data_IF_096973682199
#
_entry.id   IF_096973682199
#
_cell.length_a   1.000
_cell.length_b   1.000
_cell.length_c   1.000
_cell.angle_alpha   90.00
_cell.angle_beta   90.00
_cell.angle_gamma   90.00
#
_symmetry.space_group_name_H-M   'P 1'
#
loop_
_entity.id
_entity.type
_entity.pdbx_description
1 polymer ?
#
# COMPACT_ATOMS: atom_id res chain seq x y z
N UNK A 1 -20.53 -33.82 13.78
CA UNK A 1 -19.77 -33.81 12.38
C UNK A 1 -18.56 -33.18 12.41
N UNK A 2 -17.06 -34.18 12.45
CA UNK A 2 -16.13 -32.93 11.66
C UNK A 2 -15.94 -32.67 10.47
N UNK A 3 -15.54 -31.33 10.08
CA UNK A 3 -16.11 -30.48 8.28
C UNK A 3 -14.68 -31.13 8.22
N UNK A 4 -14.15 -32.09 7.42
CA UNK A 4 -13.19 -32.17 6.81
C UNK A 4 -12.15 -30.89 6.04
N UNK A 5 -11.57 -30.40 6.84
CA UNK A 5 -10.71 -29.61 6.07
C UNK A 5 -10.03 -30.11 4.59
N UNK A 6 -10.27 -29.85 3.55
CA UNK A 6 -9.94 -30.09 2.45
C UNK A 6 -8.19 -29.76 2.10
N UNK A 7 -7.32 -30.90 2.39
CA UNK A 7 -5.66 -30.68 1.99
C UNK A 7 -6.05 -29.89 0.79
N UNK A 8 -5.47 -28.67 0.93
CA UNK A 8 -4.48 -27.88 -0.20
C UNK A 8 -3.53 -28.73 -0.45
N UNK A 9 -3.41 -29.42 -1.71
CA UNK A 9 -2.60 -30.14 -2.90
C UNK A 9 -1.31 -29.56 -2.65
N UNK A 10 -0.48 -29.50 -2.58
CA UNK A 10 1.43 -28.51 -2.84
C UNK A 10 1.37 -28.73 -4.12
N UNK A 11 1.58 -27.65 -4.88
CA UNK A 11 2.20 -27.69 -6.53
C UNK A 11 3.43 -29.00 -6.27
N UNK A 12 3.36 -29.39 -7.14
CA UNK A 12 4.48 -30.26 -7.72
C UNK A 12 5.32 -29.42 -8.21
N UNK A 13 6.40 -28.65 -7.40
CA UNK A 13 7.80 -28.17 -8.08
C UNK A 13 7.76 -26.75 -7.04
N UNK A 14 9.03 -26.45 -7.10
CA UNK A 14 9.71 -25.28 -6.24
C UNK A 14 8.46 -24.19 -5.85
N UNK A 15 8.35 -23.93 -4.89
CA UNK A 15 7.73 -22.91 -4.22
C UNK A 15 7.99 -21.87 -4.98
N UNK A 16 7.81 -20.47 -5.57
CA UNK A 16 7.96 -19.58 -6.27
C UNK A 16 7.73 -17.95 -5.28
N UNK A 17 8.66 -17.29 -4.35
CA UNK A 17 8.28 -16.80 -3.63
C UNK A 17 8.79 -15.84 -3.51
N UNK A 18 9.33 -15.16 -4.90
CA UNK A 18 9.86 -13.54 -5.46
C UNK A 18 9.26 -13.18 -6.08
N UNK A 19 8.22 -12.64 -6.28
CA UNK A 19 7.21 -11.91 -5.83
C UNK A 19 5.55 -12.32 -5.97
N UNK A 20 4.52 -11.42 -6.09
CA UNK A 20 2.88 -12.03 -6.28
C UNK A 20 3.13 -11.94 -7.83
N UNK A 21 3.72 -11.18 -8.53
CA UNK A 21 3.31 -10.97 -9.78
C UNK A 21 3.90 -12.60 -10.88
N UNK A 22 4.31 -13.56 -10.13
CA UNK A 22 4.70 -14.74 -10.86
C UNK A 22 3.36 -15.82 -10.11
N UNK A 23 2.32 -15.30 -9.99
CA UNK A 23 1.35 -15.91 -9.53
C UNK A 23 0.46 -16.25 -10.96
N UNK A 24 -0.41 -17.19 -10.56
CA UNK A 24 -1.27 -17.30 -11.63
C UNK A 24 -2.94 -17.54 -11.18
N UNK A 25 -3.72 -16.74 -11.91
CA UNK A 25 -5.17 -17.25 -10.97
C UNK A 25 -5.76 -18.75 -11.52
N UNK A 26 -6.44 -19.18 -10.25
CA UNK A 26 -7.16 -20.68 -9.94
C UNK A 26 -7.67 -20.88 -11.18
N UNK A 27 -8.29 -22.21 -11.19
CA UNK A 27 -9.47 -22.63 -12.21
C UNK A 27 -10.65 -21.72 -11.78
N UNK A 28 -10.72 -21.99 -10.22
CA UNK A 28 -12.11 -21.18 -10.71
C UNK A 28 -11.86 -19.48 -10.38
N UNK A 29 -10.79 -18.97 -10.09
CA UNK A 29 -10.68 -16.79 -10.76
C UNK A 29 -10.58 -17.22 -12.28
N UNK A 30 -10.30 -17.87 -12.89
CA UNK A 30 -10.49 -18.33 -14.29
C UNK A 30 -11.91 -18.05 -14.76
N UNK A 31 -12.86 -18.95 -14.49
CA UNK A 31 -14.36 -19.10 -14.36
C UNK A 31 -14.86 -18.51 -13.91
N UNK A 32 -14.52 -17.55 -12.64
CA UNK A 32 -15.27 -16.25 -12.24
C UNK A 32 -15.40 -15.18 -13.07
N UNK A 33 -13.88 -15.14 -13.67
CA UNK A 33 -13.61 -13.84 -14.82
C UNK A 33 -14.19 -14.45 -16.23
N UNK A 34 -14.49 -15.58 -16.83
CA UNK A 34 -15.54 -15.60 -17.82
C UNK A 34 -17.17 -15.20 -17.62
N UNK A 35 -17.38 -15.63 -16.61
CA UNK A 35 -18.80 -15.66 -16.09
C UNK A 35 -18.88 -14.12 -15.47
N UNK A 36 -18.17 -13.33 -15.33
CA UNK A 36 -18.48 -11.91 -14.72
C UNK A 36 -19.73 -11.06 -15.91
N UNK A 37 -20.29 -10.36 -14.86
CA UNK A 37 -21.11 -9.07 -15.44
C UNK A 37 -20.01 -8.53 -16.02
N UNK A 38 -20.50 -7.31 -16.76
CA UNK A 38 -19.60 -6.54 -17.47
C UNK A 38 -20.17 -5.66 -18.22
N UNK A 39 -20.29 -4.12 -17.58
CA UNK A 39 -20.94 -2.76 -18.14
C UNK A 39 -20.13 -1.84 -18.27
N UNK A 40 -20.41 -0.52 -18.91
CA UNK A 40 -19.88 0.61 -19.08
C UNK A 40 -19.28 1.06 -17.71
N UNK A 41 -18.12 0.83 -17.74
CA UNK A 41 -17.10 1.53 -16.33
C UNK A 41 -17.31 2.87 -16.08
N UNK A 42 -16.96 3.62 -17.14
CA UNK A 42 -16.55 4.98 -17.34
C UNK A 42 -17.89 5.61 -16.58
N UNK A 43 -19.29 5.04 -17.09
CA UNK A 43 -20.16 5.66 -16.62
C UNK A 43 -20.77 5.32 -15.43
N UNK A 44 -20.06 4.04 -14.43
CA UNK A 44 -20.38 3.39 -12.96
C UNK A 44 -21.45 2.64 -13.02
N UNK A 45 -21.49 1.80 -14.79
CA UNK A 45 -22.56 1.08 -14.58
C UNK A 45 -21.77 -0.45 -14.44
N UNK A 46 -20.90 -0.70 -14.30
CA UNK A 46 -20.21 -1.95 -14.27
C UNK A 46 -20.66 -3.02 -13.06
N UNK A 47 -21.25 -3.99 -12.93
CA UNK A 47 -22.00 -4.01 -11.79
C UNK A 47 -21.01 -4.92 -10.84
N UNK A 48 -19.81 -5.82 -11.73
CA UNK A 48 -18.69 -6.15 -11.52
C UNK A 48 -17.21 -5.36 -10.25
N UNK A 49 -17.47 -3.89 -10.88
CA UNK A 49 -16.27 -3.68 -10.39
C UNK A 49 -17.37 -2.35 -9.06
N UNK A 50 -18.13 -2.18 -9.23
CA UNK A 50 -18.89 -1.70 -8.29
C UNK A 50 -19.35 -2.74 -7.16
N UNK A 51 -18.54 -3.77 -7.32
CA UNK A 51 -19.06 -5.25 -5.95
C UNK A 51 -17.92 -5.14 -5.50
N UNK A 52 -16.63 -5.42 -6.25
CA UNK A 52 -15.17 -5.32 -6.13
C UNK A 52 -15.30 -4.39 -5.07
N UNK A 53 -14.97 -2.49 -5.46
CA UNK A 53 -15.10 -1.57 -4.84
C UNK A 53 -15.73 -1.63 -3.54
N UNK A 54 -17.08 -1.60 -3.44
CA UNK A 54 -18.34 -1.78 -1.91
C UNK A 54 -17.14 -2.62 -1.29
N UNK A 55 -16.72 -3.86 -1.86
CA UNK A 55 -16.61 -5.12 -0.79
C UNK A 55 -15.27 -4.53 -0.07
N UNK A 56 -14.16 -4.01 -0.70
CA UNK A 56 -13.08 -3.80 -0.40
C UNK A 56 -12.66 -2.51 0.62
N UNK A 57 -14.00 -1.46 0.08
CA UNK A 57 -14.20 -0.07 1.04
C UNK A 57 -14.45 -1.10 2.50
N UNK A 58 -15.64 -1.72 2.34
CA UNK A 58 -16.24 -2.59 3.74
C UNK A 58 -15.64 -3.01 4.62
N UNK A 59 -14.56 -4.21 4.13
CA UNK A 59 -13.24 -4.77 4.34
C UNK A 59 -12.47 -4.04 5.19
N UNK A 60 -11.92 -2.96 4.67
CA UNK A 60 -10.88 -1.70 5.32
C UNK A 60 -11.53 -0.94 5.99
N UNK A 61 -13.32 -0.41 6.62
CA UNK A 61 -13.73 0.41 7.29
C UNK A 61 -13.70 1.79 6.48
N UNK A 62 -13.58 1.64 5.05
CA UNK A 62 -13.33 2.66 4.37
C UNK A 62 -14.82 3.69 3.92
N UNK A 63 -14.42 4.57 3.25
CA UNK A 63 -15.92 5.13 2.76
C UNK A 63 -15.83 5.03 1.13
N UNK A 64 -14.75 4.68 0.75
CA UNK A 64 -15.08 4.29 -0.59
C UNK A 64 -13.60 3.81 -1.03
N UNK A 65 -13.84 3.06 -2.31
CA UNK A 65 -12.75 2.15 -2.59
C UNK A 65 -12.66 3.02 -4.47
N UNK A 66 -11.38 2.85 -5.04
CA UNK A 66 -11.41 2.40 -6.32
C UNK A 66 -10.30 1.85 -7.00
N UNK A 67 -10.97 0.81 -8.01
CA UNK A 67 -9.90 -0.48 -8.16
C UNK A 67 -8.61 0.61 -9.33
N UNK A 68 -7.60 0.29 -9.59
CA UNK A 68 -6.77 0.55 -10.39
C UNK A 68 -6.03 -0.82 -10.97
N UNK A 69 -5.49 -0.94 -12.15
CA UNK A 69 -4.72 -1.19 -12.94
C UNK A 69 -3.71 -2.61 -12.17
N UNK A 70 -2.46 -1.59 -11.52
CA UNK A 70 -1.55 -1.74 -10.74
C UNK A 70 -1.46 -0.88 -9.62
N UNK A 71 -0.46 -1.77 -8.64
CA UNK A 71 0.07 -1.00 -7.35
C UNK A 71 0.49 0.64 -7.42
N UNK A 72 1.04 0.69 -8.40
CA UNK A 72 1.97 1.66 -9.08
C UNK A 72 1.24 2.73 -8.84
N UNK A 73 0.03 2.82 -9.91
CA UNK A 73 -0.56 3.16 -10.41
C UNK A 73 -1.67 3.97 -9.32
N UNK A 74 -2.05 3.12 -8.01
CA UNK A 74 -2.99 3.82 -7.06
C UNK A 74 -1.81 4.19 -6.27
N UNK A 75 -0.72 4.01 -5.98
CA UNK A 75 0.37 4.68 -4.84
C UNK A 75 0.35 6.38 -6.03
N UNK A 76 0.31 6.58 -7.25
CA UNK A 76 1.00 7.66 -7.90
C UNK A 76 -0.42 8.61 -7.85
N UNK A 77 -1.46 7.76 -7.73
CA UNK A 77 -3.49 8.30 -7.33
C UNK A 77 -3.09 9.07 -5.88
N UNK A 78 -2.69 8.00 -5.20
CA UNK A 78 -2.56 8.54 -3.70
C UNK A 78 -1.69 9.61 -3.30
N UNK A 79 -0.65 9.86 -3.97
CA UNK A 79 0.25 10.72 -3.93
C UNK A 79 0.00 11.80 -4.28
N UNK A 80 -0.71 11.62 -5.98
CA UNK A 80 -1.19 12.69 -6.48
C UNK A 80 -2.10 14.15 -5.74
N UNK A 81 -3.25 13.24 -4.52
CA UNK A 81 -4.34 13.27 -4.17
C UNK A 81 -3.44 14.36 -2.82
N UNK A 82 -2.52 13.98 -2.17
CA UNK A 82 -1.96 14.20 -0.88
C UNK A 82 -0.50 15.39 -0.71
N UNK A 83 -0.48 15.00 -2.10
CA UNK A 83 0.58 16.37 -2.60
C UNK A 83 0.62 17.54 -2.99
N UNK A 84 1.11 18.73 -3.04
CA UNK A 84 1.45 19.80 -3.51
C UNK A 84 2.47 19.64 -4.05
N UNK A 85 2.74 20.32 -5.80
CA UNK A 85 3.96 20.31 -6.55
C UNK A 85 5.57 20.99 -5.42
N UNK A 86 6.21 20.68 -5.70
CA UNK A 86 7.39 20.92 -4.07
C UNK A 86 7.36 20.56 -2.82
N UNK A 87 6.04 19.91 -2.54
CA UNK A 87 5.95 19.11 -0.87
C UNK A 87 7.18 17.93 -0.76
N UNK A 88 7.14 17.72 0.07
CA UNK A 88 7.82 16.45 0.30
C UNK A 88 7.39 15.84 1.21
N UNK A 89 7.64 14.13 1.21
CA UNK A 89 7.12 13.01 1.78
C UNK A 89 8.27 12.06 1.78
N UNK A 90 7.79 11.57 3.50
CA UNK A 90 8.64 10.75 3.84
C UNK A 90 8.03 9.33 3.95
N UNK A 91 8.99 8.15 3.63
CA UNK A 91 8.71 6.74 3.55
C UNK A 91 10.06 6.22 3.78
N UNK A 92 9.94 4.74 4.44
CA UNK A 92 10.91 4.12 5.26
C UNK A 92 12.27 3.90 3.62
N UNK A 93 13.19 3.75 4.17
CA UNK A 93 14.25 3.28 3.33
C UNK A 93 13.80 1.88 2.00
N UNK A 94 14.13 2.15 0.85
CA UNK A 94 14.21 0.84 -0.58
C UNK A 94 12.39 1.00 -0.04
N UNK A 95 11.44 1.79 0.17
CA UNK A 95 9.98 1.34 -0.12
C UNK A 95 9.74 1.58 -1.57
N UNK A 96 8.96 0.84 -1.84
CA UNK A 96 8.48 0.37 -3.43
C UNK A 96 8.07 1.65 -4.35
N UNK A 97 7.62 2.70 -3.71
CA UNK A 97 7.32 4.07 -3.88
C UNK A 97 8.55 4.88 -4.15
N UNK A 98 9.47 4.57 -3.82
CA UNK A 98 10.81 5.58 -3.87
C UNK A 98 11.78 4.94 -4.75
N UNK A 99 11.88 3.66 -5.15
CA UNK A 99 12.76 2.57 -5.89
C UNK A 99 12.14 2.18 -6.76
N UNK A 100 11.18 1.38 -6.85
CA UNK A 100 10.17 0.26 -7.66
C UNK A 100 9.59 1.25 -8.52
N UNK A 101 8.95 2.75 -8.73
CA UNK A 101 8.12 3.32 -9.45
C UNK A 101 8.49 4.07 -10.67
N UNK A 102 9.32 4.00 -11.43
CA UNK A 102 10.11 5.17 -12.69
C UNK A 102 10.10 5.84 -12.22
N UNK A 103 10.24 6.86 -10.71
CA UNK A 103 10.57 7.59 -9.71
C UNK A 103 9.03 8.87 -10.45
N UNK A 104 7.63 7.82 -10.06
CA UNK A 104 6.51 8.69 -10.80
C UNK A 104 6.34 9.94 -9.09
N UNK A 105 6.82 9.81 -7.98
CA UNK A 105 6.44 10.30 -7.15
C UNK A 105 7.04 11.65 -7.36
N UNK A 106 8.30 11.87 -7.74
CA UNK A 106 8.69 12.96 -8.38
C UNK A 106 8.49 13.54 -9.62
N UNK A 107 8.17 13.13 -10.10
CA UNK A 107 8.05 13.83 -11.77
C UNK A 107 6.65 14.15 -12.16
N UNK A 108 5.72 13.02 -11.52
CA UNK A 108 4.19 13.23 -12.26
C UNK A 108 3.50 14.13 -10.77
N UNK A 109 3.60 13.49 -9.80
CA UNK A 109 2.92 14.05 -7.98
C UNK A 109 4.04 14.80 -7.99
N UNK A 110 5.19 15.20 -8.19
CA UNK A 110 5.70 16.31 -8.01
C UNK A 110 6.67 16.63 -6.45
N UNK A 111 6.69 15.67 -5.69
CA UNK A 111 6.68 15.36 -4.51
C UNK A 111 8.37 14.94 -4.58
N UNK A 112 8.86 15.73 -3.30
CA UNK A 112 10.31 15.32 -2.82
C UNK A 112 10.51 14.15 -1.93
N UNK A 113 11.38 13.22 -2.20
CA UNK A 113 11.44 11.73 -1.55
C UNK A 113 12.11 12.25 -0.55
N UNK A 114 12.01 11.92 0.78
CA UNK A 114 12.58 11.59 1.99
C UNK A 114 12.91 10.62 2.41
N UNK A 115 13.46 9.85 2.20
CA UNK A 115 14.25 8.44 3.05
C UNK A 115 14.31 8.43 4.31
N UNK A 116 13.53 7.69 5.05
CA UNK A 116 13.85 7.52 6.69
C UNK A 116 14.87 5.89 7.14
N UNK A 117 15.69 5.85 7.72
CA UNK A 117 16.52 5.01 8.31
C UNK A 117 15.34 3.63 9.09
N UNK A 118 15.98 2.91 8.74
CA UNK A 118 14.83 1.34 9.40
C UNK A 118 15.75 1.62 10.87
N UNK A 119 15.28 2.38 11.32
CA UNK A 119 15.34 2.43 13.01
C UNK A 119 15.03 1.91 13.81
N UNK A 120 13.15 0.90 13.10
CA UNK A 120 12.84 0.21 14.49
C UNK A 120 12.76 -1.18 13.76
N UNK A 121 13.87 -1.52 13.29
CA UNK A 121 13.91 -2.99 12.86
C UNK A 121 14.14 -2.68 11.13
N UNK A 122 14.15 -3.71 10.25
CA UNK A 122 14.17 -3.97 8.93
C UNK A 122 12.63 -3.70 8.61
N UNK A 123 12.55 -2.64 7.13
CA UNK A 123 11.28 -2.29 6.69
C UNK A 123 10.69 -1.23 7.87
N UNK A 124 11.23 -0.95 8.86
CA UNK A 124 10.44 -0.38 10.12
C UNK A 124 11.02 0.99 10.65
N UNK A 125 10.33 1.77 10.40
CA UNK A 125 10.64 3.15 10.93
C UNK A 125 9.95 3.56 12.28
N UNK A 126 10.45 3.94 13.39
CA UNK A 126 10.17 4.76 14.68
C UNK A 126 9.56 5.75 14.57
N UNK A 127 7.89 5.81 15.57
CA UNK A 127 7.45 7.36 16.04
C UNK A 127 8.37 8.40 16.11
N UNK A 128 9.74 8.32 16.77
CA UNK A 128 10.56 9.20 16.87
C UNK A 128 11.44 9.74 15.49
N UNK A 129 11.76 8.79 14.46
CA UNK A 129 12.25 8.99 13.41
C UNK A 129 11.29 9.64 12.40
N UNK A 130 10.16 9.94 12.54
CA UNK A 130 8.91 10.71 11.79
C UNK A 130 9.05 11.81 12.60
N UNK A 131 9.13 12.04 13.78
CA UNK A 131 8.62 13.43 14.22
C UNK A 131 10.11 14.32 14.03
N UNK A 132 11.07 13.33 13.75
CA UNK A 132 12.09 14.86 13.63
C UNK A 132 12.39 14.93 12.14
N UNK A 133 11.98 13.74 10.99
CA UNK A 133 12.05 13.67 10.02
C UNK A 133 10.95 15.07 9.60
N UNK A 134 10.04 15.02 10.05
CA UNK A 134 8.85 16.21 10.16
C UNK A 134 9.22 17.47 9.87
N UNK A 135 10.20 17.49 10.79
CA UNK A 135 10.50 18.88 11.52
C UNK A 135 9.29 19.92 12.07
N UNK A 136 9.97 21.51 12.28
CA UNK A 136 9.22 21.89 12.93
C UNK A 136 9.06 22.88 11.11
N UNK A 137 7.41 23.51 11.42
CA UNK A 137 7.15 25.01 10.60
C UNK A 137 8.59 25.55 10.16
N UNK A 138 9.22 25.90 8.99
CA UNK A 138 9.85 26.55 9.00
C UNK A 138 9.09 28.26 8.00
N UNK A 139 10.14 28.65 7.51
CA UNK A 139 10.35 30.38 6.89
C UNK A 139 9.65 29.78 5.04
N UNK A 140 8.73 30.55 4.29
CA UNK A 140 8.21 30.20 3.03
C UNK A 140 8.89 29.66 2.10
N UNK A 141 10.60 29.57 1.97
CA UNK A 141 10.89 28.84 1.87
C UNK A 141 11.45 27.74 1.53
N UNK A 142 11.46 26.83 3.39
CA UNK A 142 11.65 25.83 3.32
C UNK A 142 10.79 24.92 2.87
N UNK A 143 11.53 23.70 2.46
CA UNK A 143 10.37 21.96 2.00
C UNK A 143 9.86 22.02 2.67
N UNK A 144 8.88 21.84 2.57
CA UNK A 144 7.30 21.34 3.25
C UNK A 144 7.11 19.84 3.20
N UNK A 145 6.94 19.02 4.51
CA UNK A 145 6.78 18.36 4.80
C UNK A 145 5.09 17.59 5.11
N UNK A 146 4.62 17.03 4.10
CA UNK A 146 3.27 16.98 4.48
C UNK A 146 3.10 15.22 4.65
N UNK A 147 3.22 14.45 4.04
CA UNK A 147 2.75 13.06 3.70
C UNK A 147 4.05 12.08 4.50
N UNK A 148 3.59 11.64 4.73
CA UNK A 148 4.17 9.61 5.77
C UNK A 148 3.46 8.55 4.40
N UNK A 149 4.23 7.81 3.74
CA UNK A 149 4.18 6.75 3.33
C UNK A 149 4.88 5.51 3.70
N UNK A 150 3.90 4.88 4.40
CA UNK A 150 4.24 3.08 4.62
C UNK A 150 3.92 2.07 4.11
N UNK A 151 4.55 0.97 4.11
CA UNK A 151 4.73 0.23 3.15
C UNK A 151 4.32 -0.78 4.12
N UNK A 152 3.37 -2.36 3.94
CA UNK A 152 3.39 -3.05 4.96
C UNK A 152 2.71 -4.56 3.46
N UNK A 153 3.04 -5.46 3.12
CA UNK A 153 4.73 -5.68 4.02
C UNK A 153 5.43 -4.88 3.26
N UNK A 154 6.69 -4.92 3.67
CA UNK A 154 8.02 -4.08 3.27
C UNK A 154 8.82 -5.00 1.98
N UNK A 155 8.48 -4.61 0.74
CA UNK A 155 9.10 -5.63 -0.07
C UNK A 155 10.38 -5.78 0.05
N UNK A 156 11.50 -4.59 0.05
CA UNK A 156 12.89 -4.43 0.07
C UNK A 156 13.26 -4.85 1.07
N UNK A 157 12.78 -5.26 2.22
CA UNK A 157 13.37 -5.38 4.01
C UNK A 157 13.13 -7.34 3.84
N UNK A 158 12.90 -7.71 2.59
CA UNK A 158 11.81 -9.00 2.76
C UNK A 158 10.68 -9.94 3.24
N UNK A 159 9.97 -8.67 3.04
CA UNK A 159 8.74 -8.79 3.00
C UNK A 159 7.84 -9.28 4.80
N UNK A 160 9.45 -7.91 5.47
CA UNK A 160 9.33 -7.61 7.03
C UNK A 160 7.67 -7.08 6.80
N UNK A 161 6.60 -7.68 8.25
CA UNK A 161 5.82 -7.57 8.12
C UNK A 161 5.50 -6.37 9.64
N UNK A 162 5.20 -5.02 10.07
CA UNK A 162 4.39 -4.22 11.10
C UNK A 162 3.68 -4.83 11.57
N UNK A 163 3.49 -5.06 12.56
CA UNK A 163 2.26 -5.40 13.59
C UNK A 163 0.98 -3.69 13.39
N UNK A 164 0.27 -4.33 13.90
CA UNK A 164 -0.86 -3.52 13.67
C UNK A 164 -0.68 -1.95 14.71
N UNK A 165 -0.27 -2.35 15.91
CA UNK A 165 0.01 -1.69 17.12
C UNK A 165 1.59 -0.45 17.04
N UNK A 166 2.31 -1.16 16.45
CA UNK A 166 3.52 -0.47 15.67
C UNK A 166 3.41 0.73 14.48
N UNK A 167 2.12 0.11 13.74
CA UNK A 167 1.39 1.17 12.29
C UNK A 167 0.74 2.28 13.11
N UNK A 168 0.10 2.13 13.94
CA UNK A 168 -0.73 2.92 14.96
C UNK A 168 -0.19 3.98 15.68
N UNK A 169 0.85 3.72 16.13
CA UNK A 169 1.74 4.24 16.78
C UNK A 169 2.72 5.50 15.84
N UNK A 170 3.52 4.68 14.94
CA UNK A 170 4.24 5.48 13.68
C UNK A 170 2.44 6.43 12.92
N UNK A 171 1.58 5.96 12.55
CA UNK A 171 0.54 6.96 12.21
C UNK A 171 0.21 7.86 12.97
N UNK A 172 -0.33 7.71 14.53
CA UNK A 172 -0.73 8.80 15.59
C UNK A 172 0.95 10.06 15.62
N UNK A 173 2.38 9.21 15.58
CA UNK A 173 3.17 10.70 15.62
C UNK A 173 2.93 11.35 14.25
N UNK A 174 2.60 11.05 13.09
CA UNK A 174 2.75 11.45 11.47
C UNK A 174 1.66 12.32 12.18
N UNK A 175 0.33 11.88 12.18
CA UNK A 175 -0.92 13.16 12.71
C UNK A 175 -0.64 14.02 13.50
N UNK A 176 -0.13 13.83 14.46
CA UNK A 176 0.63 15.08 15.78
C UNK A 176 1.31 15.62 14.62
N UNK A 177 2.55 15.53 13.99
CA UNK A 177 3.07 16.12 13.04
C UNK A 177 2.79 16.73 11.88
N UNK A 178 0.72 17.06 11.59
CA UNK A 178 0.59 17.83 10.77
C UNK A 178 0.54 16.59 9.58
N UNK A 179 1.12 15.28 9.34
CA UNK A 179 1.37 15.06 7.97
C UNK A 179 0.08 13.58 8.11
N UNK A 180 -0.17 14.10 6.52
CA UNK A 180 -0.87 12.69 6.39
C UNK A 180 -0.45 11.22 6.12
N UNK A 181 -1.13 10.47 6.26
CA UNK A 181 -0.36 9.13 5.73
C UNK A 181 -1.24 8.19 4.75
N UNK A 182 -0.16 7.59 4.03
CA UNK A 182 -0.65 6.71 2.72
C UNK A 182 -0.11 5.31 3.70
N UNK A 183 -0.87 3.94 2.93
CA UNK A 183 -0.54 2.66 3.78
C UNK A 183 -0.42 2.27 2.25
N UNK A 184 1.13 1.55 1.55
CA UNK A 184 1.01 0.78 0.57
C UNK A 184 0.46 -0.93 1.28
N UNK A 185 -0.49 -1.02 1.07
CA UNK A 185 -0.56 -2.48 1.55
C UNK A 185 -1.10 -3.43 0.48
N UNK A 186 -0.24 -3.59 -0.78
CA UNK A 186 -0.13 -4.01 -2.05
C UNK A 186 -0.56 -5.79 -1.40
N UNK A 187 0.42 -5.81 -1.01
CA UNK A 187 0.64 -7.34 -0.20
C UNK A 187 0.16 -8.20 0.80
N UNK A 188 -1.01 -7.16 1.85
CA UNK A 188 -1.87 -7.00 2.89
C UNK A 188 -2.78 -8.32 2.36
N UNK A 189 -3.28 -8.41 1.20
CA UNK A 189 -4.65 -9.48 1.21
C UNK A 189 -4.25 -10.34 0.99
N UNK A 190 -2.37 -11.05 0.86
CA UNK A 190 -1.60 -12.54 0.43
C UNK A 190 -1.03 -12.74 1.65
N UNK A 191 -0.69 -12.41 2.99
CA UNK A 191 -0.78 -12.18 3.60
C UNK A 191 -1.10 -12.61 4.87
N UNK A 192 -0.49 -13.69 6.08
CA UNK A 192 -1.26 -13.83 6.72
C UNK A 192 -1.97 -12.43 8.16
N UNK A 193 -1.08 -11.75 7.79
CA UNK A 193 -1.44 -10.25 8.52
C UNK A 193 -2.87 -9.95 7.55
N UNK A 194 -3.55 -9.95 7.14
CA UNK A 194 -4.80 -9.78 6.38
C UNK A 194 -6.01 -10.54 7.49
N UNK A 195 -5.50 -11.55 8.11
CA UNK A 195 -6.71 -11.92 9.00
C UNK A 195 -6.83 -11.74 10.57
N UNK A 196 -5.46 -10.67 11.25
CA UNK A 196 -5.24 -10.57 12.50
C UNK A 196 -6.05 -8.76 12.22
#
# INVERSE_FOLDING_TARGET
MRSARARRSTPDGPVDLRSDTVTRPTKRMREAMVSAEVDDDVLGRDPTMRELETRVAGLLGMDDAVWTPSGSMANLIALMSHLRRGDAFLAPAGAHVLDAELGTAAWLAGGMPRPLPHDAGPGKVSPGAVRRAAGSPGPYYTLRTTLLCLENTHNAAGGTVTAPDEHAAVAAAARAAHLRVHLDGCLLYTSDAADE
#
